data_IF_198978505429
#
_entry.id   IF_198978505429
#
_cell.length_a   1.000
_cell.length_b   1.000
_cell.length_c   1.000
_cell.angle_alpha   90.00
_cell.angle_beta   90.00
_cell.angle_gamma   90.00
#
_symmetry.space_group_name_H-M   'P 1'
#
loop_
_entity.id
_entity.type
_entity.pdbx_description
1 polymer ?
#
# COMPACT_ATOMS: atom_id res chain seq x y z
N UNK A 1 27.27 1.95 16.20
CA UNK A 1 25.43 2.37 16.52
C UNK A 1 25.59 3.03 18.06
N UNK A 2 24.53 4.20 18.25
CA UNK A 2 24.37 4.84 19.05
C UNK A 2 23.56 4.75 20.52
N UNK A 3 23.64 4.54 21.61
CA UNK A 3 23.24 4.23 22.81
C UNK A 3 21.02 4.05 22.54
N UNK A 4 20.89 5.05 22.12
CA UNK A 4 19.73 5.25 21.36
C UNK A 4 18.76 4.39 20.48
N UNK A 5 20.03 3.85 19.83
CA UNK A 5 18.81 3.04 18.53
C UNK A 5 18.83 1.42 19.39
N UNK A 6 20.35 1.27 19.88
CA UNK A 6 19.98 -0.06 20.93
C UNK A 6 19.15 -0.08 22.07
N UNK A 7 18.93 1.26 23.00
CA UNK A 7 17.90 1.46 23.51
C UNK A 7 16.55 1.39 23.10
N UNK A 8 16.25 2.00 21.81
CA UNK A 8 14.77 1.45 21.28
C UNK A 8 14.87 0.71 20.37
N UNK A 9 15.74 -0.64 19.79
CA UNK A 9 15.27 -1.17 19.08
C UNK A 9 14.93 -0.69 17.53
N UNK A 10 15.10 0.59 17.18
CA UNK A 10 13.81 0.96 16.14
C UNK A 10 14.64 1.81 15.26
N UNK A 11 14.29 1.63 13.84
CA UNK A 11 14.95 2.24 12.85
C UNK A 11 15.55 3.55 13.05
N UNK A 12 16.30 4.40 12.46
CA UNK A 12 16.88 5.55 12.07
C UNK A 12 15.84 6.69 11.72
N UNK A 13 15.13 6.08 10.91
CA UNK A 13 13.96 7.35 10.19
C UNK A 13 12.88 7.15 11.53
N UNK A 14 12.43 6.42 12.34
CA UNK A 14 11.50 6.07 13.65
C UNK A 14 12.05 6.44 14.91
N UNK A 15 13.55 6.57 14.82
CA UNK A 15 13.82 8.04 16.06
C UNK A 15 13.76 9.39 16.16
N UNK A 16 14.22 9.56 14.55
CA UNK A 16 13.79 10.98 14.70
C UNK A 16 12.48 11.50 14.43
N UNK A 17 11.36 10.65 14.05
CA UNK A 17 10.09 10.96 14.05
C UNK A 17 9.82 11.07 15.92
N UNK A 18 10.57 9.89 16.29
CA UNK A 18 9.83 10.27 17.87
C UNK A 18 10.81 11.65 18.34
N UNK A 19 11.78 11.93 18.31
CA UNK A 19 12.48 13.18 18.35
C UNK A 19 11.69 14.62 18.06
N UNK A 20 11.26 14.52 17.11
CA UNK A 20 10.43 15.76 16.40
C UNK A 20 8.77 15.66 17.17
N UNK A 21 8.43 14.51 17.31
CA UNK A 21 7.05 14.36 18.03
C UNK A 21 7.51 14.93 19.73
N UNK A 22 8.77 14.32 20.13
CA UNK A 22 9.20 14.87 21.33
C UNK A 22 9.62 16.68 21.34
N UNK A 23 9.80 17.11 20.49
CA UNK A 23 10.67 18.25 20.00
C UNK A 23 9.47 19.10 20.18
N UNK A 24 7.90 18.93 19.46
CA UNK A 24 6.74 19.87 19.40
C UNK A 24 6.29 19.47 20.81
N UNK A 25 6.19 18.98 21.52
CA UNK A 25 5.43 18.53 22.50
C UNK A 25 5.96 19.81 23.47
N UNK A 26 7.76 19.47 23.35
CA UNK A 26 8.30 20.78 24.54
C UNK A 26 8.04 22.10 24.10
N UNK A 27 7.83 22.24 23.05
CA UNK A 27 6.78 23.79 22.26
C UNK A 27 6.04 24.19 22.37
N UNK A 28 5.05 22.76 22.50
CA UNK A 28 3.60 22.91 23.45
C UNK A 28 3.93 23.74 24.53
N UNK A 29 4.75 22.85 25.93
CA UNK A 29 4.80 23.38 27.11
C UNK A 29 5.77 24.90 27.13
N UNK A 30 6.29 24.98 26.29
CA UNK A 30 6.44 26.13 26.19
C UNK A 30 5.72 27.65 26.05
N UNK A 31 5.26 27.58 25.21
CA UNK A 31 4.10 28.50 24.46
C UNK A 31 2.88 28.25 24.82
N UNK A 32 2.43 27.34 25.97
CA UNK A 32 1.07 27.46 26.65
C UNK A 32 0.94 27.28 27.76
N UNK A 33 2.11 26.90 28.43
CA UNK A 33 2.28 26.64 30.08
C UNK A 33 1.47 25.29 30.42
N UNK A 34 1.84 24.94 31.67
CA UNK A 34 0.84 23.93 32.11
C UNK A 34 0.56 24.30 33.78
N UNK A 35 -0.63 25.19 33.52
CA UNK A 35 -1.41 25.58 35.03
C UNK A 35 -1.01 24.60 36.17
N UNK A 36 -0.51 23.68 36.66
CA UNK A 36 -0.53 22.70 37.70
C UNK A 36 0.78 22.41 37.91
N UNK A 37 1.97 22.13 36.66
CA UNK A 37 2.63 22.15 36.50
C UNK A 37 3.93 22.16 37.64
N UNK A 38 4.60 21.77 38.43
CA UNK A 38 5.78 22.02 38.89
C UNK A 38 6.93 22.08 38.14
N UNK A 39 7.18 21.49 37.21
CA UNK A 39 8.28 21.97 35.78
C UNK A 39 8.35 23.53 35.80
N UNK A 40 9.88 24.01 35.91
CA UNK A 40 9.74 24.90 35.73
C UNK A 40 10.34 25.80 34.20
N UNK A 41 9.83 26.57 33.77
CA UNK A 41 9.70 26.81 32.04
C UNK A 41 11.26 26.69 31.38
N UNK A 42 12.09 27.10 32.28
CA UNK A 42 13.74 27.22 32.26
C UNK A 42 14.07 25.50 32.02
N UNK A 43 13.82 24.91 32.65
CA UNK A 43 13.92 23.19 32.60
C UNK A 43 13.31 22.66 31.25
N UNK A 44 12.10 23.49 30.83
CA UNK A 44 11.62 22.74 29.71
C UNK A 44 12.28 22.99 28.40
N UNK A 45 12.54 24.39 28.52
CA UNK A 45 13.60 25.05 27.45
C UNK A 45 15.14 24.30 27.29
N UNK A 46 15.66 24.16 28.14
CA UNK A 46 16.77 22.67 28.78
C UNK A 46 16.05 21.57 27.53
N UNK A 47 15.77 20.81 28.26
CA UNK A 47 14.83 19.90 27.45
C UNK A 47 14.86 19.93 26.04
N UNK A 48 13.88 20.91 25.62
CA UNK A 48 14.21 21.26 23.94
C UNK A 48 15.01 21.66 23.45
N UNK A 49 15.93 22.28 23.93
CA UNK A 49 17.09 22.57 23.41
C UNK A 49 18.08 21.03 23.21
N UNK A 50 17.89 20.26 24.22
CA UNK A 50 18.71 18.67 24.13
C UNK A 50 18.35 17.64 23.02
N UNK A 51 16.93 17.78 22.66
CA UNK A 51 16.02 17.23 22.05
C UNK A 51 15.99 17.52 20.31
N UNK A 52 16.02 18.55 20.53
CA UNK A 52 17.02 19.67 19.65
C UNK A 52 18.03 19.46 18.44
N UNK A 53 19.31 19.32 20.08
CA UNK A 53 20.80 19.29 19.60
C UNK A 53 20.34 17.54 19.18
N UNK A 54 20.08 16.83 19.76
CA UNK A 54 20.11 15.24 19.31
C UNK A 54 19.38 14.70 17.68
N UNK A 55 18.22 15.02 18.17
CA UNK A 55 17.78 15.45 16.51
C UNK A 55 18.48 16.16 14.76
N UNK A 56 19.27 16.61 15.28
CA UNK A 56 20.26 17.41 14.71
C UNK A 56 21.44 16.50 14.59
N UNK A 57 21.87 15.99 15.25
CA UNK A 57 23.19 15.18 15.57
C UNK A 57 23.06 13.86 14.55
N UNK A 58 21.66 13.42 15.10
CA UNK A 58 20.97 12.05 14.53
C UNK A 58 20.50 12.13 13.03
N UNK A 59 20.22 13.65 12.35
CA UNK A 59 20.29 13.47 11.23
C UNK A 59 20.90 13.02 9.95
N UNK A 60 22.26 12.83 10.25
CA UNK A 60 23.12 12.81 9.31
C UNK A 60 23.10 10.97 9.43
N UNK A 61 22.55 10.11 10.14
CA UNK A 61 22.55 8.96 9.84
C UNK A 61 20.90 8.43 9.42
N UNK A 62 20.09 9.26 9.75
CA UNK A 62 19.06 9.33 8.26
C UNK A 62 19.17 9.22 7.08
N UNK A 63 19.76 10.14 7.03
CA UNK A 63 20.35 10.57 5.31
C UNK A 63 21.20 9.13 5.13
N UNK A 64 22.02 8.80 5.78
CA UNK A 64 23.29 7.80 5.79
C UNK A 64 21.74 6.54 5.46
N UNK A 65 20.66 6.03 6.31
CA UNK A 65 20.15 5.13 5.98
C UNK A 65 19.29 4.83 4.82
N UNK A 66 18.94 6.07 4.33
CA UNK A 66 18.06 6.61 3.02
C UNK A 66 18.93 6.27 2.14
N UNK A 67 20.00 6.76 2.05
CA UNK A 67 20.98 6.11 0.95
C UNK A 67 20.90 5.12 0.94
N UNK A 68 21.62 4.18 2.04
CA UNK A 68 21.26 2.33 1.99
C UNK A 68 19.73 2.28 1.20
N UNK A 69 19.23 2.56 1.83
CA UNK A 69 17.51 2.12 1.16
C UNK A 69 17.07 2.55 -0.02
N UNK A 70 17.59 3.86 -0.91
CA UNK A 70 17.45 4.10 -2.01
C UNK A 70 18.17 2.94 -2.65
N UNK A 71 19.86 2.57 -2.46
CA UNK A 71 20.72 1.51 -3.73
C UNK A 71 19.84 0.35 -3.55
N UNK A 72 19.66 -0.52 -2.60
CA UNK A 72 18.47 -1.30 -2.10
C UNK A 72 17.38 -1.41 -2.91
N UNK A 73 17.27 -0.17 -2.83
CA UNK A 73 15.56 -0.35 -4.34
C UNK A 73 16.32 -0.19 -5.62
N UNK A 74 17.38 0.29 -5.74
CA UNK A 74 17.38 0.17 -7.38
C UNK A 74 18.07 -1.21 -7.88
N UNK A 75 18.34 -1.72 -6.63
CA UNK A 75 18.99 -3.26 -6.91
C UNK A 75 17.52 -3.96 -7.29
N UNK A 76 16.35 -3.69 -6.72
CA UNK A 76 14.92 -4.20 -7.02
C UNK A 76 14.25 -3.45 -7.99
N UNK A 77 14.69 -2.42 -8.93
CA UNK A 77 14.39 -1.96 -9.62
C UNK A 77 13.71 -2.75 -10.95
N UNK A 78 12.40 -2.69 -10.77
CA UNK A 78 11.85 -3.89 -11.68
C UNK A 78 11.66 -2.71 -13.58
N UNK A 79 11.85 -3.73 -14.41
CA UNK A 79 12.49 -2.97 -15.61
C UNK A 79 11.13 -2.53 -16.43
N UNK A 80 10.67 -1.57 -17.46
CA UNK A 80 9.72 -1.16 -18.27
C UNK A 80 8.98 -2.26 -18.83
N UNK A 81 9.90 -3.25 -19.45
CA UNK A 81 9.81 -4.35 -20.39
C UNK A 81 8.91 -5.26 -19.18
N UNK A 82 9.38 -5.81 -18.07
CA UNK A 82 8.84 -6.56 -16.93
C UNK A 82 7.13 -5.86 -16.29
N UNK A 83 7.13 -4.82 -16.14
CA UNK A 83 6.14 -4.01 -15.66
C UNK A 83 5.19 -4.33 -17.35
N UNK A 84 5.36 -4.52 -18.35
CA UNK A 84 4.78 -4.34 -19.62
C UNK A 84 4.12 -5.84 -19.80
N UNK A 85 4.95 -6.57 -19.72
CA UNK A 85 4.88 -8.11 -19.87
C UNK A 85 3.78 -8.81 -18.75
N UNK A 86 3.82 -8.12 -17.34
CA UNK A 86 3.19 -8.54 -16.19
C UNK A 86 1.88 -8.01 -16.46
N UNK A 87 1.52 -6.82 -17.34
CA UNK A 87 -0.12 -6.32 -17.66
C UNK A 87 -0.58 -7.20 -18.49
N UNK A 88 0.24 -7.48 -19.91
CA UNK A 88 -0.60 -8.40 -20.91
C UNK A 88 -0.45 -9.90 -20.14
N UNK A 89 0.62 -10.08 -19.46
CA UNK A 89 0.47 -12.23 -19.35
C UNK A 89 -0.80 -11.52 -18.27
N UNK A 90 -1.14 -10.59 -17.55
CA UNK A 90 -2.25 -10.78 -16.51
C UNK A 90 -3.72 -10.67 -17.51
N UNK A 91 -3.52 -9.90 -18.10
CA UNK A 91 -5.06 -9.23 -19.21
C UNK A 91 -5.07 -10.96 -19.52
N UNK A 92 -4.11 -11.68 -19.81
CA UNK A 92 -4.41 -12.94 -20.62
C UNK A 92 -5.02 -13.78 -19.87
N UNK A 93 -4.67 -13.77 -18.82
CA UNK A 93 -5.05 -15.34 -17.96
C UNK A 93 -6.02 -14.58 -16.58
N UNK A 94 -6.74 -13.41 -16.23
CA UNK A 94 -7.53 -13.27 -15.72
C UNK A 94 -8.81 -13.76 -16.26
N UNK A 95 -9.08 -13.36 -17.40
CA UNK A 95 -10.55 -14.68 -17.98
C UNK A 95 -10.33 -15.76 -17.14
N UNK A 96 -9.39 -16.62 -17.59
CA UNK A 96 -9.32 -18.25 -17.30
C UNK A 96 -9.51 -18.41 -15.75
N UNK A 97 -8.76 -17.32 -15.26
CA UNK A 97 -8.72 -17.65 -13.29
C UNK A 97 -10.35 -17.14 -13.44
N UNK A 98 -11.22 -16.15 -13.80
CA UNK A 98 -12.42 -15.76 -13.39
C UNK A 98 -13.37 -17.58 -13.98
N UNK A 99 -13.04 -18.21 -15.17
CA UNK A 99 -13.45 -19.30 -15.78
C UNK A 99 -13.50 -20.43 -14.23
N UNK A 100 -12.11 -20.39 -13.72
CA UNK A 100 -11.74 -21.46 -12.88
C UNK A 100 -12.33 -21.18 -11.70
N UNK A 101 -12.87 -19.99 -10.94
CA UNK A 101 -13.18 -19.25 -10.14
C UNK A 101 -14.62 -19.90 -10.04
N UNK A 102 -15.16 -19.54 -11.00
CA UNK A 102 -16.85 -20.06 -11.03
C UNK A 102 -16.92 -21.24 -11.27
N UNK A 103 -16.31 -22.25 -11.63
CA UNK A 103 -16.03 -23.66 -11.67
C UNK A 103 -16.06 -24.16 -10.42
N UNK A 104 -15.49 -23.77 -9.77
CA UNK A 104 -14.54 -24.11 -8.46
C UNK A 104 -15.83 -24.18 -7.04
N UNK A 105 -15.96 -24.99 -6.22
CA UNK A 105 -16.36 -25.24 -5.09
C UNK A 105 -16.05 -23.96 -4.28
N UNK A 106 -17.52 -23.74 -3.89
CA UNK A 106 -17.62 -21.90 -2.33
C UNK A 106 -16.78 -21.88 -1.90
N UNK A 107 -16.09 -23.41 -1.38
CA UNK A 107 -15.11 -23.62 -0.52
C UNK A 107 -13.69 -22.93 -0.90
N UNK A 108 -13.07 -23.76 -2.32
CA UNK A 108 -12.32 -23.50 -2.90
C UNK A 108 -11.68 -21.86 -2.90
N UNK A 109 -10.85 -21.50 -1.83
CA UNK A 109 -10.47 -19.82 -1.84
C UNK A 109 -8.77 -20.46 -2.66
N UNK A 110 -8.27 -21.02 -3.04
CA UNK A 110 -6.98 -20.97 -3.71
C UNK A 110 -7.03 -20.29 -5.09
N UNK A 111 -8.23 -20.75 -5.54
CA UNK A 111 -8.67 -20.42 -7.29
C UNK A 111 -8.98 -18.75 -6.96
N UNK A 112 -9.45 -17.99 -6.24
CA UNK A 112 -9.91 -17.00 -5.72
C UNK A 112 -9.18 -16.38 -5.29
N UNK A 113 -7.71 -16.28 -4.60
CA UNK A 113 -6.83 -16.00 -4.43
C UNK A 113 -5.78 -15.86 -5.17
N UNK A 114 -5.71 -16.50 -6.39
CA UNK A 114 -4.84 -17.16 -7.32
C UNK A 114 -5.47 -16.00 -8.28
N UNK A 115 -6.44 -15.82 -8.32
CA UNK A 115 -7.42 -14.45 -9.61
C UNK A 115 -6.72 -13.15 -8.62
N UNK A 116 -7.19 -13.26 -7.23
CA UNK A 116 -6.67 -12.15 -6.60
C UNK A 116 -5.55 -10.82 -6.62
N UNK A 117 -4.35 -12.72 -6.85
CA UNK A 117 -2.66 -12.08 -6.74
C UNK A 117 -2.79 -11.67 -8.29
N UNK A 118 -3.41 -11.67 -9.54
CA UNK A 118 -3.02 -11.84 -11.04
C UNK A 118 -3.85 -10.05 -10.86
N UNK A 119 -4.96 -9.73 -10.68
CA UNK A 119 -5.53 -9.11 -10.76
C UNK A 119 -4.69 -7.07 -9.99
N UNK A 120 -4.49 -8.23 -8.99
CA UNK A 120 -3.46 -6.74 -7.77
C UNK A 120 -2.05 -6.89 -8.71
N UNK A 121 -1.91 -7.60 -9.67
CA UNK A 121 -0.38 -7.59 -10.22
C UNK A 121 -0.53 -6.72 -11.58
N UNK A 122 -1.70 -6.97 -12.35
CA UNK A 122 -2.04 -6.09 -13.25
C UNK A 122 -2.35 -4.44 -12.70
N UNK A 123 -3.40 -3.92 -11.98
CA UNK A 123 -3.85 -3.24 -11.36
C UNK A 123 -2.41 -2.27 -10.68
N UNK A 124 -1.33 -3.08 -9.98
CA UNK A 124 -0.35 -1.83 -9.40
C UNK A 124 0.52 -1.71 -10.71
N UNK A 125 0.77 -2.57 -11.53
CA UNK A 125 1.54 -2.61 -12.94
C UNK A 125 1.04 -1.13 -13.50
N UNK A 126 -0.07 -1.03 -13.67
CA UNK A 126 -0.43 0.26 -14.84
C UNK A 126 -0.42 1.31 -13.46
N UNK A 127 -1.02 1.27 -12.23
CA UNK A 127 -1.32 2.65 -11.45
C UNK A 127 -0.37 2.76 -10.41
N UNK A 128 0.45 1.98 -10.00
CA UNK A 128 1.63 2.05 -8.71
C UNK A 128 0.61 2.73 -7.86
N UNK A 129 -0.60 2.47 -7.45
CA UNK A 129 -1.18 2.47 -6.40
C UNK A 129 -0.54 1.87 -4.93
N UNK A 130 -0.37 2.86 -3.62
CA UNK A 130 -0.36 1.78 -2.13
C UNK A 130 -1.00 0.85 -2.12
N UNK A 131 -0.36 0.05 -1.71
CA UNK A 131 -0.91 -1.40 -1.15
C UNK A 131 -2.46 -1.13 -0.30
N UNK A 132 -2.82 -0.10 0.33
CA UNK A 132 -3.64 -0.04 1.13
C UNK A 132 -4.54 0.45 -0.10
N UNK A 133 -4.19 1.01 -0.72
CA UNK A 133 -5.67 1.26 -2.22
C UNK A 133 -6.71 -0.02 -2.40
N UNK A 134 -5.46 -1.40 -2.69
CA UNK A 134 -5.93 -2.67 -2.99
C UNK A 134 -6.89 -2.87 -1.95
N UNK A 135 -6.18 -3.56 -0.51
CA UNK A 135 -6.47 -4.15 -0.08
C UNK A 135 -7.34 -3.87 1.34
N UNK A 136 -7.65 -1.94 0.73
CA UNK A 136 -8.87 -1.57 1.38
C UNK A 136 -10.30 -1.11 0.29
N UNK A 137 -10.36 -1.72 -0.27
CA UNK A 137 -10.96 -1.44 -1.99
C UNK A 137 -12.22 -1.94 -1.47
N UNK A 138 -13.59 -1.66 -1.53
CA UNK A 138 -14.68 -2.29 -1.23
C UNK A 138 -15.58 -2.60 -2.48
N UNK A 139 -15.85 -3.95 -2.10
CA UNK A 139 -17.19 -4.38 -3.16
C UNK A 139 -17.98 -3.39 -3.44
N UNK A 140 -18.61 -2.47 -3.00
CA UNK A 140 -19.50 -1.41 -3.17
C UNK A 140 -18.93 -0.12 -3.86
N UNK A 141 -17.58 -0.13 -3.90
CA UNK A 141 -16.80 1.54 -4.57
C UNK A 141 -16.56 0.94 -5.76
N UNK A 142 -16.49 -0.44 -6.43
CA UNK A 142 -16.33 -0.92 -7.24
C UNK A 142 -17.68 -1.18 -8.04
N UNK A 143 -18.99 -1.47 -7.45
CA UNK A 143 -20.63 -1.41 -7.49
C UNK A 143 -21.22 0.13 -8.56
N UNK A 144 -20.67 1.01 -7.57
CA UNK A 144 -20.87 2.21 -7.85
C UNK A 144 -19.58 3.15 -8.88
N UNK A 145 -19.11 2.54 -9.31
CA UNK A 145 -17.98 3.35 -10.52
C UNK A 145 -18.76 4.15 -11.54
N UNK A 146 -18.24 4.98 -12.12
CA UNK A 146 -18.62 6.21 -12.71
C UNK A 146 -17.79 5.82 -13.95
N UNK A 147 -18.99 6.10 -14.92
CA UNK A 147 -18.70 5.39 -16.47
C UNK A 147 -19.45 4.90 -17.11
N UNK A 148 -19.02 4.41 -17.88
CA UNK A 148 -19.82 3.53 -18.97
C UNK A 148 -18.74 2.91 -20.10
N UNK A 149 -19.62 1.92 -21.08
CA UNK A 149 -19.04 1.31 -21.75
C UNK A 149 -17.66 1.96 -23.03
N UNK A 150 -18.29 3.20 -23.11
CA UNK A 150 -17.60 4.12 -24.47
C UNK A 150 -16.28 4.67 -23.74
N UNK A 151 -16.37 5.44 -22.83
CA UNK A 151 -15.52 6.04 -21.86
C UNK A 151 -14.52 4.98 -20.68
N UNK A 152 -15.12 3.98 -20.19
CA UNK A 152 -14.46 3.11 -19.40
C UNK A 152 -15.14 3.60 -18.03
N UNK A 153 -14.51 3.13 -16.55
CA UNK A 153 -14.97 3.17 -15.37
C UNK A 153 -14.16 3.52 -14.69
N UNK A 154 -14.53 4.76 -13.59
CA UNK A 154 -13.81 5.33 -12.44
C UNK A 154 -14.24 4.70 -11.00
N UNK A 155 -13.18 3.91 -10.91
CA UNK A 155 -13.71 3.38 -8.94
C UNK A 155 -13.18 4.38 -8.39
N UNK A 156 -13.67 5.33 -7.07
CA UNK A 156 -12.92 6.25 -6.01
C UNK A 156 -12.85 5.28 -4.74
N UNK A 157 -11.33 4.63 -4.85
CA UNK A 157 -11.03 4.34 -3.33
C UNK A 157 -11.27 5.62 -2.21
N UNK A 158 -12.09 5.26 -1.00
CA UNK A 158 -12.19 6.40 0.03
C UNK A 158 -11.66 6.06 1.17
N UNK A 159 -11.21 4.78 1.54
CA UNK A 159 -10.17 4.52 2.66
C UNK A 159 -8.84 4.39 2.47
N UNK A 160 -8.03 5.05 2.36
CA UNK A 160 -6.23 4.74 2.22
C UNK A 160 -5.63 5.73 3.00
N UNK A 161 -4.55 5.59 3.12
CA UNK A 161 -3.61 6.10 4.30
C UNK A 161 -3.91 8.02 4.20
N UNK A 162 -3.88 8.38 2.93
CA UNK A 162 -3.70 9.63 2.66
C UNK A 162 -5.23 10.36 2.57
N UNK A 163 -6.43 9.53 2.76
CA UNK A 163 -7.53 10.36 2.10
C UNK A 163 -7.50 11.29 2.71
N UNK A 164 -7.70 12.02 3.90
CA UNK A 164 -7.76 13.16 4.61
C UNK A 164 -6.71 14.35 4.08
N UNK A 165 -5.79 13.59 3.54
CA UNK A 165 -4.91 14.50 2.08
C UNK A 165 -4.88 14.76 1.25
N UNK A 166 -5.40 14.30 0.56
CA UNK A 166 -5.04 14.13 -1.12
C UNK A 166 -6.32 13.46 -1.89
N UNK A 167 -7.91 13.51 -1.05
CA UNK A 167 -8.37 13.14 -1.66
C UNK A 167 -8.97 11.32 -1.74
N UNK A 168 -9.68 10.97 -2.80
CA UNK A 168 -9.67 9.83 -2.97
C UNK A 168 -9.23 8.98 -3.94
N UNK A 169 -8.63 7.63 -3.80
CA UNK A 169 -7.93 7.56 -4.92
C UNK A 169 -8.46 6.52 -6.05
N UNK A 170 -8.08 7.31 -7.38
CA UNK A 170 -9.05 6.88 -8.75
C UNK A 170 -8.03 5.78 -9.44
N UNK A 171 -9.02 4.40 -9.48
CA UNK A 171 -8.63 3.35 -10.70
C UNK A 171 -9.10 3.62 -11.47
N UNK A 172 -9.18 3.68 -12.93
CA UNK A 172 -9.81 3.36 -13.82
C UNK A 172 -9.69 2.32 -14.18
N UNK A 173 -10.78 1.82 -15.25
CA UNK A 173 -10.98 0.12 -15.89
C UNK A 173 -11.35 0.56 -17.12
N UNK A 174 -10.69 0.53 -17.65
CA UNK A 174 -11.67 -0.19 -19.05
C UNK A 174 -13.06 -1.04 -19.11
N UNK A 175 -14.20 -0.99 -19.99
CA UNK A 175 -15.37 -2.03 -20.52
C UNK A 175 -14.76 -3.41 -19.76
N UNK A 176 -13.68 -3.89 -20.42
CA UNK A 176 -13.32 -5.63 -19.65
C UNK A 176 -12.65 -5.53 -18.34
N UNK A 177 -11.60 -4.71 -18.41
CA UNK A 177 -11.13 -4.58 -16.96
C UNK A 177 -12.30 -4.34 -15.57
N UNK A 178 -13.65 -3.68 -15.94
CA UNK A 178 -14.71 -3.65 -15.35
C UNK A 178 -15.59 -4.75 -15.49
N UNK A 179 -15.43 -5.65 -16.37
CA UNK A 179 -16.47 -6.63 -16.86
C UNK A 179 -15.82 -8.01 -15.70
N UNK A 180 -14.42 -7.82 -15.78
CA UNK A 180 -13.78 -8.66 -14.90
C UNK A 180 -14.16 -8.72 -13.38
N UNK A 181 -13.74 -7.20 -12.79
CA UNK A 181 -14.39 -7.05 -11.58
C UNK A 181 -15.92 -7.51 -11.18
N UNK A 182 -17.00 -6.36 -12.20
CA UNK A 182 -18.78 -7.00 -12.24
C UNK A 182 -18.73 -8.58 -11.92
N UNK A 183 -17.99 -9.38 -12.82
CA UNK A 183 -18.66 -10.86 -13.08
C UNK A 183 -18.29 -11.55 -11.25
N UNK A 184 -16.69 -11.29 -10.44
CA UNK A 184 -16.21 -11.78 -9.96
C UNK A 184 -17.48 -11.30 -8.53
N UNK A 185 -17.60 -9.85 -8.64
CA UNK A 185 -18.81 -9.55 -7.68
C UNK A 185 -20.23 -10.14 -7.79
N UNK A 186 -20.14 -10.82 -8.94
CA UNK A 186 -21.43 -11.92 -9.05
C UNK A 186 -21.42 -12.98 -8.50
N UNK A 187 -20.34 -13.56 -8.35
CA UNK A 187 -19.80 -14.83 -7.97
C UNK A 187 -20.01 -14.59 -6.82
N UNK A 188 -19.87 -13.48 -5.94
CA UNK A 188 -20.17 -13.42 -4.22
C UNK A 188 -22.05 -13.57 -4.23
N UNK A 189 -22.72 -13.52 -4.85
CA UNK A 189 -23.78 -13.81 -4.81
C UNK A 189 -24.48 -15.40 -4.88
N UNK A 190 -23.61 -16.16 -5.37
CA UNK A 190 -23.96 -17.43 -5.05
C UNK A 190 -23.23 -18.26 -3.69
N UNK A 191 -23.32 -17.16 -2.78
CA UNK A 191 -22.38 -18.14 -1.69
C UNK A 191 -21.74 -18.29 -0.71
N UNK A 192 -20.81 -17.53 -1.45
CA UNK A 192 -19.11 -16.85 -1.24
C UNK A 192 -19.98 -16.22 -0.06
N UNK A 193 -19.25 -16.05 1.29
CA UNK A 193 -19.32 -15.19 2.61
C UNK A 193 -19.47 -13.78 1.95
N UNK A 194 -20.57 -12.95 2.18
CA UNK A 194 -20.59 -11.68 1.65
C UNK A 194 -19.72 -10.97 3.07
N UNK A 195 -18.42 -10.35 2.12
CA UNK A 195 -17.40 -9.46 2.53
C UNK A 195 -17.85 -8.07 1.67
N UNK A 196 -17.58 -7.14 2.65
CA UNK A 196 -17.73 -5.25 2.17
C UNK A 196 -16.17 -5.60 0.85
N UNK A 197 -14.93 -5.87 1.06
CA UNK A 197 -13.66 -5.65 0.86
C UNK A 197 -13.93 -6.47 -0.71
N UNK A 198 -13.53 -5.81 -1.19
CA UNK A 198 -13.54 -6.41 -2.81
C UNK A 198 -12.36 -7.85 -3.08
N UNK A 199 -11.52 -6.97 -2.33
CA UNK A 199 -10.00 -8.34 -2.18
C UNK A 199 -10.21 -8.64 -0.49
N UNK A 200 -11.19 -9.88 -0.79
CA UNK A 200 -11.64 -10.51 0.86
C UNK A 200 -10.57 -11.57 0.97
N UNK A 201 -10.81 -11.89 2.37
CA UNK A 201 -10.26 -12.97 2.78
C UNK A 201 -11.55 -14.26 3.14
N UNK A 202 -11.16 -15.70 3.56
CA UNK A 202 -12.85 -16.35 3.96
C UNK A 202 -13.72 -15.53 4.60
N UNK A 203 -13.31 -14.94 5.83
CA UNK A 203 -14.35 -14.53 6.73
C UNK A 203 -14.65 -12.78 6.31
N UNK A 204 -15.16 -12.10 7.44
CA UNK A 204 -15.17 -10.77 7.19
C UNK A 204 -14.31 -9.82 6.91
N UNK A 205 -13.30 -10.24 6.89
CA UNK A 205 -12.08 -9.35 7.02
C UNK A 205 -11.40 -8.63 5.97
N UNK A 206 -10.94 -7.80 5.51
CA UNK A 206 -9.35 -7.49 4.51
C UNK A 206 -8.01 -8.64 4.06
N UNK A 207 -8.25 -9.10 2.62
CA UNK A 207 -6.69 -10.11 2.58
C UNK A 207 -5.89 -9.08 2.93
N UNK A 208 -5.24 -9.56 4.08
CA UNK A 208 -3.97 -9.14 4.60
C UNK A 208 -2.76 -9.62 4.03
N UNK A 209 -3.07 -11.04 3.18
CA UNK A 209 -1.76 -11.74 2.62
C UNK A 209 -1.63 -11.01 1.06
N UNK A 210 -2.71 -10.39 0.75
CA UNK A 210 -2.80 -9.92 -0.60
C UNK A 210 -1.49 -9.74 -1.80
N UNK A 211 -0.22 -8.90 -0.29
CA UNK A 211 0.91 -8.66 -1.73
C UNK A 211 1.73 -10.08 -1.59
N UNK A 212 1.50 -11.51 -0.46
CA UNK A 212 1.98 -12.70 -1.03
C UNK A 212 1.38 -13.63 -2.67
N UNK A 213 -0.03 -13.26 -2.64
CA UNK A 213 -0.34 -13.59 -3.78
C UNK A 213 -0.55 -13.03 -4.96
N UNK A 214 -0.39 -11.21 -5.09
CA UNK A 214 0.34 -10.64 -6.21
C UNK A 214 1.87 -11.18 -6.81
N UNK A 215 2.52 -11.37 -5.32
CA UNK A 215 4.03 -12.47 -5.42
C UNK A 215 3.96 -13.91 -6.41
N UNK A 216 3.12 -14.30 -6.19
CA UNK A 216 2.77 -15.77 -6.78
C UNK A 216 2.75 -15.96 -8.04
N UNK A 217 1.77 -14.37 -7.86
CA UNK A 217 1.22 -13.98 -10.08
C UNK A 217 2.40 -13.91 -10.84
N UNK A 218 3.32 -12.91 -10.31
CA UNK A 218 4.39 -12.76 -10.58
C UNK A 218 5.19 -13.73 -11.12
N UNK A 219 5.61 -14.32 -10.44
CA UNK A 219 6.07 -15.53 -10.57
C UNK A 219 6.05 -16.98 -11.45
N UNK A 220 4.37 -16.79 -11.47
CA UNK A 220 3.43 -17.72 -12.11
C UNK A 220 3.80 -17.16 -13.85
N UNK A 221 4.01 -15.80 -13.94
CA UNK A 221 3.93 -15.65 -15.18
C UNK A 221 5.75 -15.29 -15.50
N UNK A 222 6.29 -16.22 -15.23
CA UNK A 222 7.82 -16.41 -15.48
C UNK A 222 8.76 -15.26 -15.47
N UNK A 223 8.02 -14.23 -14.11
CA UNK A 223 8.86 -12.60 -14.18
C UNK A 223 10.15 -12.98 -13.20
N UNK A 224 11.21 -12.23 -12.93
CA UNK A 224 12.33 -12.50 -12.40
C UNK A 224 12.02 -12.03 -10.51
N UNK A 225 12.70 -12.40 -9.50
CA UNK A 225 12.51 -11.58 -8.72
C UNK A 225 11.29 -11.49 -7.59
N UNK A 226 10.61 -11.07 -6.32
CA UNK A 226 9.34 -10.72 -5.63
C UNK A 226 8.84 -9.87 -5.36
N UNK A 227 8.96 -8.79 -6.18
CA UNK A 227 8.68 -7.33 -6.30
C UNK A 227 7.37 -7.26 -5.10
N UNK A 228 7.45 -6.39 -4.83
CA UNK A 228 6.27 -5.84 -3.62
C UNK A 228 5.49 -4.50 -4.72
N UNK A 229 4.22 -4.21 -3.78
CA UNK A 229 3.44 -2.85 -4.48
C UNK A 229 4.34 -1.69 -4.43
N UNK A 230 5.26 -1.66 -2.95
CA UNK A 230 6.08 -0.47 -3.33
C UNK A 230 7.20 -0.35 -4.61
N UNK A 231 7.87 -1.89 -4.57
CA UNK A 231 8.87 -1.60 -6.05
C UNK A 231 7.97 -1.72 -7.23
N UNK A 232 7.19 -2.38 -7.70
CA UNK A 232 6.12 -1.64 -8.38
C UNK A 232 5.81 -0.37 -8.56
N UNK A 233 5.02 0.17 -7.61
CA UNK A 233 4.90 1.98 -7.15
C UNK A 233 6.17 2.38 -7.97
N UNK A 234 7.47 2.48 -7.30
CA UNK A 234 8.49 2.69 -7.30
C UNK A 234 8.74 2.90 -8.91
N UNK A 235 8.86 1.62 -9.52
CA UNK A 235 9.14 1.55 -11.39
C UNK A 235 8.00 2.05 -12.03
N UNK A 236 6.84 2.02 -11.58
CA UNK A 236 5.51 3.06 -12.27
C UNK A 236 5.99 4.29 -12.08
N UNK A 237 6.19 4.93 -11.08
CA UNK A 237 6.60 6.54 -10.95
C UNK A 237 8.06 6.75 -11.88
N UNK A 238 9.03 5.64 -12.14
CA UNK A 238 10.04 6.29 -12.40
C UNK A 238 10.00 6.16 -13.81
N UNK A 239 8.93 5.16 -14.63
CA UNK A 239 8.77 5.09 -16.26
C UNK A 239 7.71 5.66 -16.50
N UNK A 240 6.92 6.27 -15.90
CA UNK A 240 5.37 7.07 -16.44
C UNK A 240 5.97 9.01 -16.38
N UNK A 241 7.45 8.84 -16.38
CA UNK A 241 7.90 10.67 -16.02
C UNK A 241 7.93 10.61 -17.90
#
# INVERSE_FOLDING_TARGET
>A
MSIIQKALGKEPTTVVIFLANTKAFFEYLIKFGQKGSRISSQRVRILHHEVAKLARDFSRRVTAHQQAVKAKKLDRLISREDLTRCIEACRDVIPTLLDEVEAAPIEDCLSRFRFFGHLAAYLASIYGHRSCVYTNLLAREVREAKGDENAGYLVNVSNHKTTHKYGMAQIYLTPEEYGWCTRWLGLLNRGVPSNRFFFSNNGKGVMKDLKRYMIRAWQEIGLKGEPDFLDIRTAVSTFVS
#
